data_IF_739559624905
#
_entry.id   IF_739559624905
#
_cell.length_a   1.000
_cell.length_b   1.000
_cell.length_c   1.000
_cell.angle_alpha   90.00
_cell.angle_beta   90.00
_cell.angle_gamma   90.00
#
_symmetry.space_group_name_H-M   'P 1'
#
loop_
_entity.id
_entity.type
_entity.pdbx_description
1 polymer ?
#
# COMPACT_ATOMS: atom_id res chain seq x y z
N UNK A 1 -13.65 11.98 -15.98
CA UNK A 1 -13.08 13.33 -15.85
C UNK A 1 -11.61 13.20 -15.23
N UNK A 2 -10.76 13.56 -15.69
CA UNK A 2 -9.42 13.04 -15.49
C UNK A 2 -9.15 14.17 -13.87
N UNK A 3 -8.35 13.74 -13.06
CA UNK A 3 -8.52 14.33 -11.81
C UNK A 3 -7.39 15.64 -12.19
N UNK A 4 -7.94 16.94 -11.22
CA UNK A 4 -7.24 18.11 -11.50
C UNK A 4 -5.98 18.14 -11.18
N UNK A 5 -5.03 18.71 -11.46
CA UNK A 5 -3.45 18.91 -10.93
C UNK A 5 -3.45 18.98 -8.95
N UNK A 6 -4.35 19.76 -8.83
CA UNK A 6 -4.63 19.78 -7.28
C UNK A 6 -4.95 18.56 -6.43
N UNK A 7 -5.29 17.81 -7.14
CA UNK A 7 -6.37 16.57 -6.27
C UNK A 7 -5.40 15.70 -6.71
N UNK A 8 -4.65 15.68 -7.96
CA UNK A 8 -3.47 14.56 -7.95
C UNK A 8 -2.00 14.87 -7.13
N UNK A 9 -1.80 16.57 -6.91
CA UNK A 9 -0.97 16.54 -5.81
C UNK A 9 -1.05 16.00 -4.40
N UNK A 10 -2.35 16.37 -3.99
CA UNK A 10 -3.05 16.06 -2.53
C UNK A 10 -2.85 14.22 -2.58
N UNK A 11 -3.11 13.26 -3.78
CA UNK A 11 -3.00 11.61 -3.60
C UNK A 11 -1.89 12.09 -3.20
N UNK A 12 -0.70 12.17 -4.06
CA UNK A 12 0.47 11.95 -4.05
C UNK A 12 1.24 12.17 -2.60
N UNK A 13 0.68 13.45 -1.66
CA UNK A 13 1.08 13.64 -0.52
C UNK A 13 0.63 12.61 0.41
N UNK A 14 -0.59 12.10 0.31
CA UNK A 14 -1.09 11.17 0.61
C UNK A 14 -0.66 9.70 1.02
N UNK A 15 -0.45 9.39 -0.35
CA UNK A 15 0.05 7.86 -0.27
C UNK A 15 1.65 8.32 0.34
N UNK A 16 2.16 9.27 0.02
CA UNK A 16 3.58 9.44 0.75
C UNK A 16 3.56 9.30 2.29
N UNK A 17 2.85 9.93 2.85
CA UNK A 17 2.63 10.29 4.43
C UNK A 17 1.88 8.70 4.55
N UNK A 18 1.35 8.04 3.99
CA UNK A 18 1.07 6.36 4.34
C UNK A 18 2.22 5.45 4.39
N UNK A 19 3.16 5.72 3.22
CA UNK A 19 4.40 5.07 3.03
C UNK A 19 5.14 5.26 4.31
N UNK A 20 5.96 6.74 4.61
CA UNK A 20 5.94 6.75 5.73
C UNK A 20 5.68 6.48 6.94
N UNK A 21 4.26 6.94 7.38
CA UNK A 21 3.55 6.14 8.90
C UNK A 21 3.85 4.51 8.85
N UNK A 22 3.47 3.53 7.35
CA UNK A 22 3.71 1.97 7.50
C UNK A 22 5.26 1.61 7.93
N UNK A 23 6.35 2.52 7.44
CA UNK A 23 7.79 2.30 7.73
C UNK A 23 8.10 2.41 9.15
N UNK A 24 7.21 3.20 10.25
CA UNK A 24 7.31 2.96 11.96
C UNK A 24 6.89 2.33 11.96
N UNK A 25 6.41 1.03 11.91
CA UNK A 25 6.00 -0.20 12.47
C UNK A 25 7.07 -0.68 13.46
N UNK A 26 6.34 -1.44 14.36
CA UNK A 26 7.04 -2.16 15.35
C UNK A 26 8.02 -3.40 14.78
N UNK A 27 7.63 -3.72 13.46
CA UNK A 27 7.71 -4.71 13.30
C UNK A 27 7.90 -5.18 11.68
N UNK A 28 9.52 -4.98 11.08
CA UNK A 28 9.96 -4.69 9.61
C UNK A 28 9.08 -5.47 8.45
N UNK A 29 8.57 -6.61 8.67
CA UNK A 29 8.30 -7.54 7.65
C UNK A 29 6.37 -7.26 7.70
N UNK A 30 5.95 -6.85 8.39
CA UNK A 30 4.66 -6.41 8.46
C UNK A 30 4.49 -4.57 7.81
N UNK A 31 5.47 -3.79 7.88
CA UNK A 31 5.62 -2.42 7.31
C UNK A 31 6.08 -3.05 6.22
N UNK A 32 6.87 -3.49 5.76
CA UNK A 32 6.94 -3.96 4.15
C UNK A 32 6.01 -4.26 3.68
N UNK A 33 4.85 -4.73 4.04
CA UNK A 33 3.51 -5.57 3.57
C UNK A 33 2.52 -4.56 3.53
N UNK A 34 2.22 -3.53 4.28
CA UNK A 34 1.49 -2.47 4.28
C UNK A 34 2.09 -1.33 2.84
N UNK A 35 3.32 -0.64 3.09
CA UNK A 35 3.82 -0.20 2.16
C UNK A 35 4.13 -0.97 0.84
N UNK A 36 3.74 -1.64 0.54
CA UNK A 36 3.75 -2.89 -1.39
C UNK A 36 2.05 -2.97 -1.24
N UNK A 37 0.80 -2.65 0.04
CA UNK A 37 -0.37 -2.57 -0.21
C UNK A 37 0.04 -0.84 -0.77
N UNK A 38 0.10 -0.01 -0.08
CA UNK A 38 -0.01 1.64 -0.52
C UNK A 38 0.82 2.06 -1.86
N UNK A 39 1.98 1.10 -2.33
CA UNK A 39 2.13 1.35 -3.67
C UNK A 39 1.53 0.71 -5.05
N UNK A 40 0.65 -0.95 -4.47
CA UNK A 40 -0.09 -1.18 -5.61
C UNK A 40 -1.67 -0.32 -5.39
N UNK A 41 -2.12 0.05 -4.37
CA UNK A 41 -3.04 1.20 -4.85
C UNK A 41 -2.93 2.53 -4.77
N UNK A 42 -2.16 3.22 -5.34
CA UNK A 42 -1.55 4.56 -5.56
C UNK A 42 -2.84 4.89 -6.42
N UNK A 43 -3.32 6.79 -5.91
CA UNK A 43 -4.15 7.13 -6.57
C UNK A 43 -4.02 7.60 -7.76
N UNK A 44 -2.77 7.71 -8.65
CA UNK A 44 -2.43 7.98 -10.06
C UNK A 44 -1.97 6.94 -10.77
N UNK A 45 -1.48 5.44 -10.32
CA UNK A 45 -1.15 4.64 -11.04
C UNK A 45 -2.19 3.22 -11.39
N UNK A 46 -2.87 3.25 -12.25
CA UNK A 46 -3.60 1.88 -12.90
C UNK A 46 -3.34 1.63 -14.06
N UNK A 47 -2.68 0.07 -14.85
CA UNK A 47 -3.15 -0.90 -13.57
C UNK A 47 -1.68 -0.80 -12.45
N UNK A 48 -1.68 -1.24 -11.50
CA UNK A 48 -0.90 -1.26 -10.15
C UNK A 48 0.46 -2.29 -11.00
N UNK A 49 1.66 -1.60 -10.79
CA UNK A 49 3.08 -2.31 -11.16
C UNK A 49 3.30 -4.10 -10.24
N UNK A 50 2.58 -4.98 -11.22
CA UNK A 50 3.17 -6.16 -10.88
C UNK A 50 4.08 -6.41 -9.58
N UNK A 51 5.23 -5.86 -9.65
CA UNK A 51 5.91 -6.16 -8.88
C UNK A 51 5.72 -5.80 -6.91
N UNK A 52 4.67 -4.84 -7.09
CA UNK A 52 4.01 -4.96 -5.64
C UNK A 52 2.98 -5.74 -5.40
N UNK A 53 2.22 -6.27 -6.40
CA UNK A 53 1.64 -7.53 -6.21
C UNK A 53 2.05 -8.83 -6.11
N UNK A 54 3.43 -9.17 -6.08
CA UNK A 54 3.96 -10.57 -6.20
C UNK A 54 4.53 -10.62 -4.44
N UNK A 55 4.84 -9.22 -4.43
CA UNK A 55 5.74 -8.98 -3.15
C UNK A 55 4.79 -9.02 -2.27
N UNK A 56 3.58 -8.55 -2.19
CA UNK A 56 2.16 -8.48 -1.22
C UNK A 56 1.81 -10.66 -0.87
N UNK A 57 2.12 -10.97 -2.21
CA UNK A 57 1.52 -12.47 -2.45
C UNK A 57 2.36 -13.44 -1.52
N UNK A 58 3.88 -12.91 -1.82
CA UNK A 58 4.90 -13.10 -1.24
C UNK A 58 4.86 -13.22 0.42
N UNK A 59 4.91 -12.28 0.63
CA UNK A 59 4.91 -11.79 2.32
C UNK A 59 3.23 -12.65 2.98
N UNK A 60 2.03 -12.63 2.50
CA UNK A 60 1.32 -12.78 3.03
C UNK A 60 1.13 -14.76 2.85
N UNK A 61 1.86 -15.36 2.15
CA UNK A 61 2.21 -17.17 2.31
C UNK A 61 3.07 -17.44 3.02
N UNK A 62 3.70 -16.46 3.86
CA UNK A 62 4.74 -16.56 5.04
C UNK A 62 3.76 -17.11 6.40
N UNK A 63 2.67 -16.23 6.77
CA UNK A 63 1.79 -15.99 8.07
C UNK A 63 0.54 -15.68 7.69
N UNK A 64 -0.16 -16.46 8.76
CA UNK A 64 -1.97 -15.82 9.14
C UNK A 64 -1.88 -14.74 9.93
N UNK A 65 -0.94 -13.96 10.24
CA UNK A 65 -0.73 -12.91 10.71
C UNK A 65 -0.50 -11.59 9.40
N UNK A 66 0.32 -11.96 8.31
CA UNK A 66 0.67 -11.34 7.36
C UNK A 66 -0.90 -11.46 6.68
N UNK A 67 -1.32 -12.09 6.30
CA UNK A 67 -2.76 -12.21 5.68
C UNK A 67 -3.70 -11.43 6.63
N UNK A 68 -4.00 -11.44 8.35
CA UNK A 68 -4.78 -10.84 8.69
C UNK A 68 -4.48 -9.13 8.59
N UNK A 69 -2.95 -8.97 8.47
CA UNK A 69 -2.67 -7.53 8.20
C UNK A 69 -3.06 -6.63 6.88
N UNK A 70 -2.59 -7.83 5.94
CA UNK A 70 -3.18 -7.25 4.61
C UNK A 70 -4.54 -7.01 4.15
N UNK A 71 -5.57 -8.01 4.84
CA UNK A 71 -6.65 -7.70 5.06
C UNK A 71 -7.64 -6.57 5.06
N UNK A 72 -6.99 -6.08 6.56
CA UNK A 72 -7.36 -4.93 7.27
C UNK A 72 -6.84 -3.42 6.57
N UNK A 73 -5.36 -3.72 6.23
CA UNK A 73 -4.97 -2.31 5.35
C UNK A 73 -6.03 -2.37 3.62
N UNK A 74 -6.36 -3.37 3.01
CA UNK A 74 -7.14 -3.02 2.38
C UNK A 74 -8.33 -2.65 2.47
N UNK A 75 -8.92 -3.10 3.50
CA UNK A 75 -10.37 -2.69 3.73
C UNK A 75 -10.47 -1.22 4.43
N UNK A 76 -8.99 -0.78 4.75
CA UNK A 76 -8.82 1.29 4.85
C UNK A 76 -9.27 1.58 3.94
N UNK A 77 -8.77 1.35 2.37
CA UNK A 77 -8.35 1.66 1.54
C UNK A 77 -9.66 1.94 0.34
N UNK A 78 -10.36 0.89 0.30
CA UNK A 78 -11.56 0.66 -0.25
C UNK A 78 -12.50 1.98 0.46
#
# INVERSE_FOLDING_TARGET
MAPSKLRKAIGAVKDQTSISLAKVGNSSSLSDLDVAIVKATRHEEFPADERHIREILSLTCYSRAHISACVNTLSRRL
#
